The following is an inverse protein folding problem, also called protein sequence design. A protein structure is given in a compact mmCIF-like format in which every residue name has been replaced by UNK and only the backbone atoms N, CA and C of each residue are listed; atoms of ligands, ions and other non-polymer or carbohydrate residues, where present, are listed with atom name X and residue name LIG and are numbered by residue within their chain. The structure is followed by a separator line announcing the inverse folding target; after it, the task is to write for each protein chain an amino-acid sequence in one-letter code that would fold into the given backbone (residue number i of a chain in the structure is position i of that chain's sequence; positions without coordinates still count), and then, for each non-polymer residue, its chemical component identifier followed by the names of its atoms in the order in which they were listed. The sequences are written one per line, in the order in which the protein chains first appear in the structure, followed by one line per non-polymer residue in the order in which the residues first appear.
data_IF_895403610251
#
_entry.id   IF_895403610251
#
_cell.length_a   1.000
_cell.length_b   1.000
_cell.length_c   1.000
_cell.angle_alpha   90.00
_cell.angle_beta   90.00
_cell.angle_gamma   90.00
#
_symmetry.space_group_name_H-M   'P 1'
#
loop_
_entity.id
_entity.type
_entity.pdbx_description
1 polymer ?
#
# COMPACT_ATOMS: atom_id res chain seq x y z
N UNK A 1 -11.17 -15.98 -11.54
CA UNK A 1 -12.34 -15.29 -10.88
C UNK A 1 -12.65 -15.17 -9.60
N UNK A 2 -11.67 -14.26 -8.66
CA UNK A 2 -12.04 -14.26 -7.68
C UNK A 2 -13.09 -13.64 -6.91
N UNK A 3 -14.01 -14.33 -6.91
CA UNK A 3 -15.03 -14.07 -6.39
C UNK A 3 -15.23 -13.44 -4.68
N UNK A 4 -15.13 -12.29 -4.53
CA UNK A 4 -15.56 -11.85 -3.06
C UNK A 4 -17.02 -12.02 -2.88
N UNK A 5 -17.16 -12.41 -1.70
CA UNK A 5 -18.39 -12.48 -1.10
C UNK A 5 -18.42 -11.19 -0.21
N UNK A 6 -19.17 -10.35 -0.79
CA UNK A 6 -19.66 -9.42 0.30
C UNK A 6 -19.77 -9.90 1.25
N UNK A 7 -19.77 -10.84 1.95
CA UNK A 7 -20.00 -11.26 3.60
C UNK A 7 -18.81 -10.80 4.32
N UNK A 8 -18.64 -10.33 5.12
CA UNK A 8 -17.58 -9.92 6.12
C UNK A 8 -17.38 -10.82 7.06
N UNK A 9 -17.06 -12.03 6.28
CA UNK A 9 -16.95 -13.69 7.42
C UNK A 9 -16.00 -13.21 8.89
N UNK A 10 -15.75 -12.09 8.40
CA UNK A 10 -14.58 -11.73 10.17
C UNK A 10 -14.73 -10.54 10.40
N UNK A 11 -15.99 -10.66 10.88
CA UNK A 11 -16.26 -9.38 12.15
C UNK A 11 -15.59 -9.66 13.63
N UNK A 12 -14.53 -10.05 13.42
CA UNK A 12 -13.45 -10.04 14.33
C UNK A 12 -12.59 -9.16 14.57
N UNK A 13 -12.39 -8.44 13.25
CA UNK A 13 -11.31 -8.07 12.47
C UNK A 13 -11.69 -6.68 13.02
N UNK A 14 -11.76 -6.02 14.29
CA UNK A 14 -12.49 -4.41 14.29
C UNK A 14 -11.76 -3.40 14.36
N UNK A 15 -10.01 -3.57 13.95
CA UNK A 15 -9.17 -2.83 13.34
C UNK A 15 -8.82 -2.57 12.21
N UNK A 16 -8.97 -1.55 11.61
CA UNK A 16 -8.45 -1.01 10.25
C UNK A 16 -6.49 -1.31 9.98
N UNK A 17 -5.68 -1.49 10.88
CA UNK A 17 -5.01 -1.79 10.76
C UNK A 17 -4.97 -3.28 10.53
N UNK A 18 -5.50 -4.33 11.57
CA UNK A 18 -5.60 -5.44 11.43
C UNK A 18 -6.21 -6.17 10.37
N UNK A 19 -7.18 -4.95 9.43
CA UNK A 19 -7.71 -5.88 8.08
C UNK A 19 -6.65 -5.55 7.16
N UNK A 20 -5.79 -3.95 7.28
CA UNK A 20 -4.65 -4.01 6.18
C UNK A 20 -3.56 -5.00 6.20
N UNK A 21 -3.35 -5.21 7.40
CA UNK A 21 -2.18 -6.38 7.93
C UNK A 21 -2.74 -7.55 6.88
N UNK A 22 -4.35 -8.39 7.13
CA UNK A 22 -4.74 -9.54 6.34
C UNK A 22 -4.72 -9.25 5.29
N UNK A 23 -4.79 -7.73 4.74
CA UNK A 23 -5.08 -7.89 3.52
C UNK A 23 -3.57 -8.34 2.70
N UNK A 24 -3.10 -7.63 3.25
CA UNK A 24 -1.35 -7.51 2.61
C UNK A 24 -0.81 -8.79 2.70
N UNK A 25 -0.78 -9.80 3.66
CA UNK A 25 -0.62 -11.14 4.42
C UNK A 25 -1.35 -12.08 3.00
N UNK A 26 -2.57 -12.08 3.00
CA UNK A 26 -3.75 -12.88 2.05
C UNK A 26 -2.71 -13.22 0.90
N UNK A 27 -2.07 -11.83 0.33
CA UNK A 27 -1.49 -12.24 -0.93
C UNK A 27 -0.39 -13.02 -0.92
N UNK A 28 0.64 -12.84 0.04
CA UNK A 28 1.78 -13.77 0.63
C UNK A 28 1.61 -15.69 0.79
N UNK A 29 0.62 -15.53 1.80
CA UNK A 29 -0.40 -17.01 2.22
C UNK A 29 -0.92 -17.93 1.63
N UNK A 30 -1.89 -16.86 0.94
CA UNK A 30 -2.90 -17.58 0.13
C UNK A 30 -2.64 -17.05 -1.50
N UNK A 31 -1.66 -16.72 -1.30
CA UNK A 31 -2.00 -16.00 -3.32
C UNK A 31 -3.24 -15.02 -3.69
N UNK A 32 -3.92 -14.66 -3.23
CA UNK A 32 -5.18 -14.12 -3.23
C UNK A 32 -4.44 -12.58 -3.86
N UNK A 33 -4.71 -12.77 -5.09
CA UNK A 33 -4.16 -11.11 -5.77
C UNK A 33 -5.39 -9.99 -5.30
N UNK A 34 -5.16 -8.96 -5.22
CA UNK A 34 -5.38 -7.86 -4.67
C UNK A 34 -6.11 -7.42 -6.57
N UNK A 35 -7.31 -6.54 -5.90
CA UNK A 35 -7.76 -6.13 -6.95
C UNK A 35 -7.01 -5.19 -8.24
N UNK A 36 -7.06 -5.35 -9.66
CA UNK A 36 -6.20 -4.59 -10.20
C UNK A 36 -5.64 -2.97 -10.34
N UNK A 37 -7.72 -2.27 -10.17
CA UNK A 37 -7.40 -1.02 -9.95
C UNK A 37 -6.93 -0.08 -8.86
N UNK A 38 -6.98 -1.56 -7.88
CA UNK A 38 -5.90 -0.94 -6.76
C UNK A 38 -4.70 -0.77 -6.20
N UNK A 39 -4.12 -1.20 -7.25
CA UNK A 39 -2.19 -0.99 -7.45
C UNK A 39 -1.67 0.04 -6.81
N UNK A 40 -2.39 1.25 -7.35
CA UNK A 40 -1.39 2.92 -6.70
C UNK A 40 -2.07 2.96 -5.43
N UNK A 41 -3.21 2.86 -5.15
CA UNK A 41 -3.61 3.25 -3.96
C UNK A 41 -2.54 2.21 -2.54
N UNK A 42 -2.84 1.22 -2.98
CA UNK A 42 -1.39 -0.09 -2.55
C UNK A 42 -0.42 0.39 -1.80
N UNK A 43 0.31 0.88 -3.14
CA UNK A 43 1.65 1.36 -3.19
C UNK A 43 1.77 2.18 -2.69
N UNK A 44 0.58 3.66 -2.55
CA UNK A 44 1.00 4.59 -1.50
C UNK A 44 0.91 4.20 -0.02
N UNK A 45 -0.32 3.70 0.10
CA UNK A 45 -0.49 2.66 2.06
C UNK A 45 0.90 2.47 2.09
N UNK A 46 1.55 1.37 1.73
CA UNK A 46 3.08 0.71 1.59
C UNK A 46 4.25 1.60 1.89
N UNK A 47 4.16 2.63 1.26
CA UNK A 47 4.73 3.41 1.32
C UNK A 47 5.29 4.21 2.25
N UNK A 48 4.25 5.46 2.52
CA UNK A 48 3.49 6.27 3.06
C UNK A 48 3.31 6.06 4.62
N UNK A 49 2.54 4.88 5.23
CA UNK A 49 2.62 4.40 5.94
C UNK A 49 3.13 3.03 6.81
N UNK A 50 3.06 2.23 6.07
CA UNK A 50 3.81 1.15 6.84
C UNK A 50 5.68 0.94 5.99
N UNK A 51 5.74 1.80 5.58
CA UNK A 51 7.27 2.02 5.41
C UNK A 51 7.96 0.73 4.45
N UNK A 52 6.62 0.44 3.48
CA UNK A 52 7.34 -0.86 2.84
C UNK A 52 7.93 0.09 1.68
N UNK A 53 9.01 -0.68 1.15
CA UNK A 53 9.57 0.04 0.00
C UNK A 53 9.85 1.16 0.12
N UNK A 54 10.46 1.98 1.05
CA UNK A 54 10.43 3.49 1.15
C UNK A 54 11.19 4.19 0.08
N UNK A 55 11.39 5.10 -0.45
CA UNK A 55 12.19 6.30 -0.81
C UNK A 55 13.71 5.66 -0.97
N UNK A 56 14.35 6.17 0.23
CA UNK A 56 15.29 5.93 0.17
C UNK A 56 15.44 4.23 1.56
N UNK A 57 15.80 2.99 0.68
CA UNK A 57 16.19 2.14 1.43
C UNK A 57 17.36 2.28 2.43
N UNK A 58 17.60 1.53 3.48
CA UNK A 58 18.64 1.10 4.34
C UNK A 58 19.76 0.81 4.09
N UNK A 59 19.62 0.01 3.15
CA UNK A 59 21.03 -1.27 2.58
C UNK A 59 22.39 -0.41 1.67
N UNK A 60 21.35 0.78 1.05
CA UNK A 60 21.67 0.72 0.01
C UNK A 60 22.38 2.40 0.33
N UNK A 61 23.26 3.32 0.33
CA UNK A 61 23.54 4.51 0.70
C UNK A 61 23.66 5.30 -0.45
N UNK A 62 23.89 4.54 -1.34
CA UNK A 62 24.47 5.60 -2.91
C UNK A 62 24.13 5.05 -4.58
N UNK A 63 22.48 4.63 -4.58
CA UNK A 63 22.68 4.80 -5.64
C UNK A 63 21.53 5.86 -5.69
N UNK A 64 20.95 6.62 -6.81
CA UNK A 64 20.20 7.15 -7.29
C UNK A 64 19.26 6.77 -8.12
N UNK A 65 18.80 5.34 -7.59
CA UNK A 65 17.83 4.66 -8.34
C UNK A 65 16.53 5.21 -7.92
N UNK A 66 16.39 5.61 -9.09
CA UNK A 66 14.50 6.30 -9.27
C UNK A 66 13.85 4.76 -8.78
N UNK A 67 13.63 5.00 -7.85
CA UNK A 67 12.37 3.59 -7.33
C UNK A 67 11.18 3.90 -8.78
N UNK A 68 10.67 2.88 -9.69
CA UNK A 68 9.76 2.74 -10.61
C UNK A 68 8.47 2.70 -9.37
N UNK A 69 8.31 3.98 -9.53
CA UNK A 69 6.81 4.26 -8.20
C UNK A 69 6.10 5.00 -9.77
N UNK A 70 5.07 4.13 -9.07
CA UNK A 70 3.86 4.98 -9.96
C UNK A 70 3.57 6.54 -9.78
N UNK A 71 3.29 7.17 -11.20
CA UNK A 71 3.85 8.74 -11.04
C UNK A 71 2.46 9.56 -10.59
N UNK A 72 1.40 8.84 -10.67
CA UNK A 72 0.30 9.21 -9.51
C UNK A 72 0.28 9.22 -7.80
N UNK A 73 1.15 8.23 -7.67
CA UNK A 73 1.44 8.20 -6.06
C UNK A 73 2.15 9.14 -5.64
N UNK A 74 3.43 9.10 -6.35
CA UNK A 74 4.19 10.42 -6.54
C UNK A 74 3.70 11.36 -6.47
N UNK A 75 2.80 12.12 -7.73
CA UNK A 75 2.17 12.99 -7.44
C UNK A 75 1.17 13.70 -6.71
N UNK A 76 0.75 12.64 -6.21
CA UNK A 76 -0.31 12.74 -5.11
C UNK A 76 0.39 12.75 -3.80
N UNK A 77 1.63 12.19 -3.07
CA UNK A 77 2.70 12.63 -2.53
C UNK A 77 2.98 13.79 -1.57
N UNK A 78 3.58 14.28 -3.56
CA UNK A 78 3.80 16.11 -3.47
C UNK A 78 2.69 16.83 -3.35
N UNK A 79 1.94 16.75 -3.59
CA UNK A 79 0.34 17.42 -3.53
C UNK A 79 0.21 17.37 -1.79
N UNK A 80 -0.22 16.07 -1.75
CA UNK A 80 0.22 16.26 0.55
C UNK A 80 0.74 16.95 0.66
N UNK A 81 2.11 17.08 0.57
CA UNK A 81 3.61 17.83 1.49
C UNK A 81 3.32 19.13 1.23
N UNK A 82 3.00 19.84 -0.05
CA UNK A 82 2.78 20.82 -0.43
C UNK A 82 1.18 21.25 0.47
N UNK A 83 0.00 20.77 0.51
CA UNK A 83 -0.60 21.03 1.25
C UNK A 83 -0.38 21.81 2.97
N UNK A 84 -0.90 22.77 2.64
CA UNK A 84 -0.91 23.49 3.99
C UNK A 84 -2.34 23.56 5.09
N UNK A 85 -2.18 22.36 6.19
CA UNK A 85 -3.24 22.13 6.71
C UNK A 85 -3.77 23.58 7.50
N UNK A 86 -5.01 23.81 7.10
CA UNK A 86 -5.42 25.13 7.68
C UNK A 86 -6.01 24.90 9.33
#
# INVERSE_FOLDING_TARGET
MLSVDREITNGTISSFISALCLMFGSFYCFNIHYPSGLGSTLEFLQRCFFSINPEKGTKVENNKRHLNMNPRVLALIQELSDHEWR
#
